data_IF_051693861163
#
_entry.id   IF_051693861163
#
_cell.length_a   1.000
_cell.length_b   1.000
_cell.length_c   1.000
_cell.angle_alpha   90.00
_cell.angle_beta   90.00
_cell.angle_gamma   90.00
#
_symmetry.space_group_name_H-M   'P 1'
#
loop_
_entity.id
_entity.type
_entity.pdbx_description
1 polymer ?
#
# COMPACT_ATOMS: atom_id res chain seq x y z
N UNK A 1 -7.26 13.60 -0.52
CA UNK A 1 -7.74 12.99 0.79
C UNK A 1 -7.75 11.26 -0.01
N UNK A 2 -7.57 10.49 1.10
CA UNK A 2 -6.88 8.77 0.57
C UNK A 2 -7.97 8.02 0.31
N UNK A 3 -8.05 6.87 -0.55
CA UNK A 3 -9.37 6.00 -0.49
C UNK A 3 -8.59 4.83 0.09
N UNK A 4 -8.91 4.28 1.25
CA UNK A 4 -8.17 3.18 1.57
C UNK A 4 -8.34 1.81 1.53
N UNK A 5 -9.62 1.92 1.34
CA UNK A 5 -10.54 0.65 1.57
C UNK A 5 -11.48 0.77 0.05
N UNK A 6 -11.29 -0.13 -1.19
CA UNK A 6 -12.36 -0.11 -2.07
C UNK A 6 -13.50 -1.33 -1.80
N UNK A 7 -14.64 -1.60 -1.24
CA UNK A 7 -15.54 -2.61 -1.41
C UNK A 7 -16.40 -3.12 -2.54
N UNK A 8 -15.56 -4.01 -3.30
CA UNK A 8 -16.32 -4.21 -4.75
C UNK A 8 -17.47 -5.33 -4.07
N UNK A 9 -19.18 -5.03 -5.05
CA UNK A 9 -19.82 -6.01 -4.83
C UNK A 9 -20.00 -6.81 -6.01
N UNK A 10 -19.39 -8.32 -5.78
CA UNK A 10 -19.88 -9.27 -6.31
C UNK A 10 -18.20 -9.73 -6.66
N UNK A 11 -17.92 -11.17 -6.67
CA UNK A 11 -16.97 -11.36 -7.27
C UNK A 11 -16.34 -11.73 -8.51
N UNK A 12 -17.51 -11.15 -9.44
CA UNK A 12 -16.74 -10.78 -10.45
C UNK A 12 -16.47 -9.08 -10.71
N UNK A 13 -16.23 -8.36 -10.23
CA UNK A 13 -16.09 -7.43 -10.15
C UNK A 13 -14.75 -6.99 -9.03
N UNK A 14 -14.55 -7.99 -7.89
CA UNK A 14 -13.25 -7.93 -7.01
C UNK A 14 -12.56 -8.49 -8.22
N UNK A 15 -12.43 -9.50 -9.06
CA UNK A 15 -11.82 -10.11 -9.57
C UNK A 15 -11.26 -8.88 -10.75
N UNK A 16 -11.99 -8.44 -11.58
CA UNK A 16 -11.49 -7.31 -12.38
C UNK A 16 -10.78 -6.04 -11.99
N UNK A 17 -11.41 -5.23 -10.52
CA UNK A 17 -10.71 -4.85 -10.31
C UNK A 17 -9.26 -4.79 -9.75
N UNK A 18 -9.31 -6.23 -9.19
CA UNK A 18 -7.96 -6.67 -8.19
C UNK A 18 -6.95 -6.55 -9.90
N UNK A 19 -7.02 -7.62 -11.05
CA UNK A 19 -6.82 -7.51 -12.26
C UNK A 19 -6.17 -6.36 -12.71
N UNK A 20 -6.69 -5.59 -12.81
CA UNK A 20 -5.80 -4.35 -12.86
C UNK A 20 -5.81 -3.32 -12.08
N UNK A 21 -5.79 -3.32 -10.94
CA UNK A 21 -4.70 -2.50 -9.96
C UNK A 21 -3.51 -3.74 -10.23
N UNK A 22 -3.44 -4.64 -9.98
CA UNK A 22 -1.93 -5.44 -9.87
C UNK A 22 -1.08 -5.39 -11.46
N UNK A 23 -2.05 -4.75 -12.47
CA UNK A 23 -1.65 -4.26 -13.73
C UNK A 23 -0.94 -2.95 -13.36
N UNK A 24 -2.06 -2.24 -13.44
CA UNK A 24 -1.26 -0.44 -13.06
C UNK A 24 -0.33 -0.54 -11.79
N UNK A 25 -0.17 -1.21 -10.60
CA UNK A 25 0.69 -0.66 -8.95
C UNK A 25 2.20 -0.76 -9.92
N UNK A 26 2.51 -1.66 -11.08
CA UNK A 26 4.00 -1.32 -11.27
C UNK A 26 4.55 -0.40 -12.36
N UNK A 27 3.36 0.38 -12.91
CA UNK A 27 3.42 1.51 -13.60
C UNK A 27 4.17 3.06 -12.62
N UNK A 28 3.46 2.54 -11.34
CA UNK A 28 4.31 3.56 -10.32
C UNK A 28 5.20 4.35 -9.86
N UNK A 29 5.36 5.03 -9.88
CA UNK A 29 6.41 6.08 -10.01
C UNK A 29 7.00 6.66 -8.39
N UNK A 30 7.89 5.64 -7.56
CA UNK A 30 7.85 6.62 -6.29
C UNK A 30 9.39 7.78 -6.48
N UNK A 31 9.25 8.75 -5.95
CA UNK A 31 10.20 9.31 -6.34
C UNK A 31 10.66 10.46 -5.36
N UNK A 32 11.61 11.30 -5.65
CA UNK A 32 11.53 12.53 -4.80
C UNK A 32 10.37 13.67 -5.42
N UNK A 33 10.38 14.61 -4.91
CA UNK A 33 9.66 16.00 -5.04
C UNK A 33 10.10 17.11 -6.46
N UNK A 34 11.46 16.78 -6.36
CA UNK A 34 12.13 17.47 -7.64
C UNK A 34 12.29 16.44 -8.82
N UNK A 35 11.69 15.18 -8.60
CA UNK A 35 11.33 14.74 -9.90
C UNK A 35 9.63 14.80 -10.36
N UNK A 36 9.38 15.30 -11.38
CA UNK A 36 8.44 15.99 -12.27
C UNK A 36 7.58 14.63 -12.66
N UNK A 37 8.11 13.32 -12.48
CA UNK A 37 7.85 11.70 -12.80
C UNK A 37 7.13 11.34 -11.59
N UNK A 38 7.72 11.62 -10.96
CA UNK A 38 6.91 10.83 -8.92
C UNK A 38 5.46 11.18 -9.27
N UNK A 39 5.16 9.93 -9.39
CA UNK A 39 3.61 9.73 -8.49
C UNK A 39 3.39 10.10 -7.28
N UNK A 40 4.41 9.97 -6.14
CA UNK A 40 4.18 10.19 -4.50
C UNK A 40 5.96 10.04 -4.22
N UNK A 41 6.14 10.67 -3.07
CA UNK A 41 6.99 10.80 -2.57
C UNK A 41 6.89 9.86 -0.99
N UNK A 42 8.01 9.88 -0.30
CA UNK A 42 8.40 9.26 0.97
C UNK A 42 7.32 9.69 2.17
N UNK A 43 7.07 8.82 2.96
CA UNK A 43 5.96 9.37 4.30
C UNK A 43 6.96 10.36 5.42
N UNK A 44 6.38 11.10 5.86
CA UNK A 44 7.05 12.14 6.99
C UNK A 44 8.08 11.92 7.84
N UNK A 45 7.87 10.62 8.38
CA UNK A 45 9.53 10.49 9.27
C UNK A 45 9.29 8.56 9.16
N UNK A 46 10.51 8.27 9.97
CA UNK A 46 11.12 7.34 9.90
C UNK A 46 10.14 6.46 10.89
N UNK A 47 9.25 7.12 11.88
CA UNK A 47 8.34 6.23 13.00
C UNK A 47 7.11 5.83 12.10
N UNK A 48 6.55 7.13 11.13
CA UNK A 48 5.59 6.85 10.35
C UNK A 48 6.17 5.38 9.29
N UNK A 49 6.95 5.33 8.92
CA UNK A 49 7.91 4.61 7.73
C UNK A 49 7.65 3.07 8.77
N UNK A 50 8.19 2.85 9.75
CA UNK A 50 8.17 2.17 10.21
C UNK A 50 6.84 1.53 11.17
N UNK A 51 5.97 2.01 11.58
CA UNK A 51 4.45 1.96 12.00
C UNK A 51 3.76 1.58 10.11
N UNK A 52 3.68 2.13 9.02
CA UNK A 52 3.25 1.81 7.93
C UNK A 52 3.44 0.17 7.32
N UNK A 53 4.88 0.01 7.96
CA UNK A 53 5.55 -1.51 7.57
C UNK A 53 5.00 -2.29 8.76
N UNK A 54 4.43 -1.98 9.50
CA UNK A 54 4.31 -2.83 11.19
C UNK A 54 2.51 -3.26 10.84
N UNK A 55 2.23 -1.82 10.00
CA UNK A 55 0.58 -2.40 9.88
C UNK A 55 0.35 -3.38 8.43
N UNK A 56 1.19 -3.63 7.70
CA UNK A 56 1.31 -4.64 6.38
C UNK A 56 1.26 -5.75 7.49
N UNK A 57 2.80 -6.00 8.29
CA UNK A 57 2.85 -7.11 8.54
C UNK A 57 1.43 -7.50 9.40
N UNK A 58 0.98 -6.77 9.99
CA UNK A 58 -0.66 -7.16 11.06
C UNK A 58 -1.57 -7.65 9.87
N UNK A 59 -2.00 -7.37 8.85
CA UNK A 59 -2.91 -7.63 7.78
C UNK A 59 -2.08 -9.01 7.52
N UNK A 60 -1.14 -9.43 6.79
CA UNK A 60 -0.47 -10.55 6.66
C UNK A 60 -0.68 -11.63 7.29
N UNK A 61 -0.65 -11.42 9.34
CA UNK A 61 -0.69 -11.75 10.14
C UNK A 61 -2.18 -12.03 10.67
N UNK A 62 -3.23 -11.24 10.29
CA UNK A 62 -4.55 -11.32 10.55
C UNK A 62 -5.54 -12.51 9.18
N UNK A 63 -4.37 -12.85 8.51
CA UNK A 63 -4.61 -13.43 7.10
C UNK A 63 -4.91 -13.20 5.86
N UNK A 64 -5.14 -11.48 5.96
CA UNK A 64 -5.20 -10.78 4.52
C UNK A 64 -4.19 -11.41 3.42
N UNK A 65 -5.04 -11.28 2.47
CA UNK A 65 -3.64 -11.66 0.96
C UNK A 65 -2.60 -10.65 0.80
N UNK A 66 -1.56 -10.50 1.09
CA UNK A 66 -0.33 -9.38 0.10
C UNK A 66 -0.32 -9.38 -0.89
N UNK A 67 -0.93 -9.15 -1.68
CA UNK A 67 -1.05 -9.29 -3.52
C UNK A 67 0.38 -8.72 -3.81
N UNK A 68 0.29 -7.32 -3.36
CA UNK A 68 1.52 -6.57 -4.07
C UNK A 68 2.47 -6.10 -2.37
N UNK A 69 4.12 -6.25 -1.84
CA UNK A 69 4.23 -5.83 -1.21
C UNK A 69 5.10 -4.80 -1.34
N UNK A 70 4.69 -3.35 -0.99
CA UNK A 70 5.42 -2.32 -0.82
C UNK A 70 6.52 -2.08 -0.19
N UNK A 71 6.69 -2.89 1.42
CA UNK A 71 7.91 -3.18 2.22
C UNK A 71 9.20 -3.02 1.79
N UNK A 72 10.30 -2.31 2.25
CA UNK A 72 11.41 -2.14 1.91
C UNK A 72 11.90 -1.95 1.03
N UNK A 73 11.17 -1.34 -0.20
CA UNK A 73 11.34 -0.32 -1.09
C UNK A 73 12.64 0.46 -0.63
N UNK A 74 13.71 0.56 -1.62
CA UNK A 74 14.52 1.75 -1.25
C UNK A 74 14.33 2.58 -2.72
N UNK A 75 14.80 3.88 -2.68
CA UNK A 75 15.09 4.58 -3.78
C UNK A 75 16.95 4.66 -4.11
N UNK A 76 17.36 4.33 -5.09
CA UNK A 76 18.83 4.99 -5.57
C UNK A 76 19.01 6.05 -4.99
N UNK A 77 20.25 6.42 -4.12
CA UNK A 77 20.45 7.80 -3.81
C UNK A 77 20.12 8.42 -2.93
N UNK A 78 18.64 7.73 -2.13
CA UNK A 78 18.02 7.92 -1.19
C UNK A 78 17.54 6.69 -0.35
N UNK A 79 18.34 5.98 -0.04
CA UNK A 79 18.46 5.10 0.61
C UNK A 79 18.25 4.85 2.37
N UNK A 80 18.61 5.95 3.05
CA UNK A 80 17.87 6.52 3.89
C UNK A 80 16.48 7.46 4.22
N UNK A 81 16.36 7.65 3.11
CA UNK A 81 14.95 8.33 3.07
C UNK A 81 13.89 7.32 3.53
N UNK A 82 12.76 8.23 4.07
CA UNK A 82 11.46 7.20 4.61
C UNK A 82 10.40 6.66 3.29
N UNK A 83 10.78 5.80 2.11
CA UNK A 83 9.92 5.42 0.88
C UNK A 83 9.01 4.15 1.55
N UNK A 84 7.98 3.97 0.76
CA UNK A 84 7.63 2.31 0.84
C UNK A 84 6.59 2.58 -0.61
N UNK A 85 7.12 1.37 -0.88
CA UNK A 85 6.11 1.27 -2.41
C UNK A 85 5.00 1.02 -1.85
N UNK A 86 4.23 0.88 -3.18
CA UNK A 86 2.44 1.14 -3.17
C UNK A 86 2.49 -0.94 -2.53
N UNK A 87 1.44 -1.08 -1.48
CA UNK A 87 0.69 -2.17 -1.05
C UNK A 87 -0.82 -2.41 -1.65
N UNK A 88 -0.95 -3.64 -1.65
CA UNK A 88 -2.55 -4.29 -1.91
C UNK A 88 -2.88 -5.25 -1.36
N UNK A 89 -4.04 -5.02 -0.63
CA UNK A 89 -4.15 -6.06 0.21
C UNK A 89 -5.83 -6.72 -0.22
N UNK A 90 -5.78 -8.05 -0.28
CA UNK A 90 -6.91 -8.56 -0.83
C UNK A 90 -7.65 -9.99 0.48
N UNK A 91 -8.54 -10.03 -0.18
CA UNK A 91 -9.47 -10.75 1.35
C UNK A 91 -9.44 -10.44 2.70
N UNK A 92 -9.26 -9.05 2.56
CA UNK A 92 -9.62 -8.14 4.05
C UNK A 92 -10.98 -8.28 4.35
N UNK A 93 -10.97 -8.05 5.84
CA UNK A 93 -12.73 -8.35 6.69
C UNK A 93 -12.34 -7.51 7.06
N UNK A 94 -13.51 -7.02 8.13
CA UNK A 94 -14.26 -6.08 9.13
C UNK A 94 -13.17 -5.96 10.40
N UNK A 95 -13.05 -7.44 11.01
CA UNK A 95 -12.71 -8.13 12.00
C UNK A 95 -11.08 -7.67 11.88
N UNK A 96 -10.44 -7.43 11.22
CA UNK A 96 -8.67 -7.07 11.02
C UNK A 96 -8.97 -5.91 11.93
N UNK A 97 -7.50 -5.75 12.72
CA UNK A 97 -6.92 -4.61 13.47
C UNK A 97 -6.92 -4.13 12.33
N UNK A 98 -6.03 -4.04 11.19
CA UNK A 98 -5.56 -3.39 10.20
C UNK A 98 -6.56 -2.74 9.15
N UNK A 99 -7.99 -2.93 9.26
CA UNK A 99 -8.98 -2.59 8.19
C UNK A 99 -9.50 -1.06 9.44
N UNK A 100 -9.95 -1.77 10.95
CA UNK A 100 -10.13 -0.55 11.72
C UNK A 100 -9.40 0.48 12.13
N UNK A 101 -8.04 0.48 12.14
CA UNK A 101 -6.80 1.72 12.28
C UNK A 101 -6.71 2.06 10.91
N UNK A 102 -6.66 3.56 10.95
CA UNK A 102 -6.19 4.27 10.06
C UNK A 102 -4.29 3.89 9.87
N UNK A 103 -4.13 3.20 8.48
CA UNK A 103 -2.77 2.79 8.24
C UNK A 103 -1.91 4.42 7.84
N UNK A 104 -2.76 5.04 6.95
CA UNK A 104 -1.83 6.71 6.71
C UNK A 104 -1.27 6.19 6.11
N UNK A 105 -0.32 5.19 4.68
CA UNK A 105 0.16 4.98 3.83
C UNK A 105 0.17 4.46 2.74
N UNK A 106 0.55 3.98 1.12
CA UNK A 106 0.76 3.67 0.29
C UNK A 106 -0.24 2.29 0.14
N UNK A 107 -1.10 1.92 1.28
CA UNK A 107 -1.66 0.98 0.82
C UNK A 107 -2.95 0.60 0.39
N UNK A 108 -3.54 -0.17 0.03
CA UNK A 108 -4.84 -0.26 -0.97
C UNK A 108 -5.59 -1.67 0.09
N UNK A 109 -6.90 -1.72 0.57
CA UNK A 109 -7.30 -3.20 1.22
C UNK A 109 -8.65 -3.29 0.07
N UNK A 110 -8.90 -4.41 -0.28
CA UNK A 110 -9.88 -4.69 -0.98
C UNK A 110 -10.68 -5.76 -0.30
#
# INVERSE_FOLDING_TARGET
>A
MALPVVVPVGKKTADELRERMVAEIPTMRVGVSTDAGAHYGPVVTAQHKARVEGWIETGVREGAELVVDGRGFSLQGHERGYFIGPSLFDHVTPEMESYKEEIFGPVLQI
#
